data_IF_067295292876
#
_entry.id   IF_067295292876
#
_cell.length_a   1.000
_cell.length_b   1.000
_cell.length_c   1.000
_cell.angle_alpha   90.00
_cell.angle_beta   90.00
_cell.angle_gamma   90.00
#
_symmetry.space_group_name_H-M   'P 1'
#
loop_
_entity.id
_entity.type
_entity.pdbx_description
1 polymer ?
#
# COMPACT_ATOMS: atom_id res chain seq x y z
N UNK A 1 4.02 25.49 -19.34
CA UNK A 1 4.53 25.17 -18.09
C UNK A 1 3.65 25.84 -17.35
N UNK A 2 2.50 25.11 -16.79
CA UNK A 2 1.94 24.79 -15.61
C UNK A 2 1.26 23.41 -15.18
N UNK A 3 2.06 22.64 -15.38
CA UNK A 3 1.87 21.11 -14.80
C UNK A 3 2.40 20.45 -13.98
N UNK A 4 4.06 21.00 -13.62
CA UNK A 4 4.66 20.38 -12.38
C UNK A 4 4.52 20.27 -11.28
N UNK A 5 3.86 22.09 -10.69
CA UNK A 5 3.71 22.27 -9.47
C UNK A 5 2.62 21.42 -8.89
N UNK A 6 1.31 21.25 -9.45
CA UNK A 6 0.20 20.38 -8.98
C UNK A 6 0.72 18.80 -8.93
N UNK A 7 1.93 18.20 -9.21
CA UNK A 7 1.53 16.89 -9.35
C UNK A 7 2.96 16.70 -7.68
N UNK A 8 3.70 17.69 -7.10
CA UNK A 8 4.05 17.64 -6.04
C UNK A 8 3.16 18.01 -5.18
N UNK A 9 1.87 18.84 -5.05
CA UNK A 9 0.81 18.86 -4.04
C UNK A 9 0.06 17.29 -4.10
N UNK A 10 -0.05 16.64 -5.50
CA UNK A 10 -0.60 15.52 -5.28
C UNK A 10 -0.17 14.26 -5.13
N UNK A 11 0.75 14.07 -3.91
CA UNK A 11 1.89 12.89 -3.90
C UNK A 11 1.43 12.11 -4.63
N UNK A 12 1.61 12.24 -6.58
CA UNK A 12 1.33 11.43 -7.28
C UNK A 12 3.09 10.64 -7.39
N UNK A 13 3.28 9.94 -8.05
CA UNK A 13 5.01 8.88 -8.21
C UNK A 13 4.81 10.52 -10.07
N UNK A 14 6.70 10.51 -9.76
CA UNK A 14 7.77 10.13 -9.24
C UNK A 14 7.81 10.52 -7.37
N UNK A 15 7.51 11.02 -6.88
CA UNK A 15 7.84 11.66 -5.45
C UNK A 15 7.12 11.13 -4.18
N UNK A 16 6.28 10.16 -4.58
CA UNK A 16 5.49 8.97 -3.57
C UNK A 16 5.61 7.58 -4.51
N UNK A 17 5.94 6.82 -3.28
CA UNK A 17 5.73 5.14 -3.83
C UNK A 17 4.45 4.99 -3.76
N UNK A 18 3.65 4.53 -4.31
CA UNK A 18 2.28 3.63 -3.60
C UNK A 18 2.09 1.91 -4.15
N UNK A 19 1.54 1.67 -3.05
CA UNK A 19 0.85 0.08 -2.80
C UNK A 19 -0.42 0.12 -2.84
N UNK A 20 -1.29 -0.86 -3.36
CA UNK A 20 -2.45 -1.07 -2.91
C UNK A 20 -2.33 -2.53 -2.59
N UNK A 21 -2.47 -2.82 -1.64
CA UNK A 21 -2.53 -4.76 -0.90
C UNK A 21 -4.34 -4.31 -1.13
N UNK A 22 -4.60 -5.60 -1.24
CA UNK A 22 -5.88 -6.07 -1.13
C UNK A 22 -6.03 -7.55 -0.46
N UNK A 23 -7.54 -7.69 -0.04
CA UNK A 23 -7.31 -9.12 0.34
C UNK A 23 -8.83 -9.18 1.52
N UNK A 24 -9.19 -10.10 2.05
CA UNK A 24 -10.22 -10.18 3.12
C UNK A 24 -10.00 -9.45 4.18
N UNK A 25 -11.85 -8.57 4.13
CA UNK A 25 -11.90 -7.54 4.87
C UNK A 25 -11.04 -7.21 6.21
N UNK A 26 -11.13 -8.79 7.08
CA UNK A 26 -10.89 -8.71 8.38
C UNK A 26 -9.64 -8.52 8.32
N UNK A 27 -8.71 -9.08 7.68
CA UNK A 27 -7.21 -9.40 7.28
C UNK A 27 -6.62 -7.77 7.11
N UNK A 28 -7.21 -7.41 6.22
CA UNK A 28 -7.48 -5.96 5.49
C UNK A 28 -7.44 -4.71 6.26
N UNK A 29 -8.17 -4.71 7.52
CA UNK A 29 -8.36 -3.54 8.62
C UNK A 29 -6.89 -4.19 9.69
N UNK A 30 -6.90 -5.66 9.70
CA UNK A 30 -5.87 -5.53 10.61
C UNK A 30 -4.42 -5.14 10.08
N UNK A 31 -4.43 -5.85 8.93
CA UNK A 31 -3.23 -5.23 8.55
C UNK A 31 -2.89 -3.69 8.34
N UNK A 32 -4.31 -2.84 7.96
CA UNK A 32 -4.04 -1.12 8.17
C UNK A 32 -3.80 -0.65 9.32
N UNK A 33 -4.05 -1.39 10.86
CA UNK A 33 -4.03 -0.61 12.06
C UNK A 33 -2.21 -0.88 12.39
N UNK A 34 -1.84 -2.01 12.12
CA UNK A 34 -0.63 -2.41 12.47
C UNK A 34 0.67 -1.60 11.41
N UNK A 35 -0.04 -1.59 10.18
CA UNK A 35 1.11 -0.51 9.93
C UNK A 35 0.88 1.13 9.85
N UNK A 36 -0.53 1.50 10.49
CA UNK A 36 -0.07 2.97 11.30
C UNK A 36 0.08 2.81 12.22
N UNK A 37 0.50 1.53 13.14
CA UNK A 37 0.94 1.90 14.74
C UNK A 37 2.59 1.61 14.76
N UNK A 38 3.06 1.32 13.14
CA UNK A 38 4.45 1.14 12.68
C UNK A 38 4.99 2.70 12.98
N UNK A 39 6.29 2.67 12.95
CA UNK A 39 6.62 4.21 13.72
C UNK A 39 7.09 4.81 12.11
N UNK A 40 6.91 4.11 11.31
CA UNK A 40 7.58 4.54 9.62
C UNK A 40 6.19 5.62 9.14
N UNK A 41 6.63 6.87 8.52
CA UNK A 41 6.27 7.58 7.45
C UNK A 41 4.61 7.48 6.48
N UNK A 42 4.18 6.11 6.73
CA UNK A 42 3.12 5.96 5.79
C UNK A 42 1.96 6.59 5.66
N UNK A 43 1.49 7.04 5.15
CA UNK A 43 0.27 7.60 4.96
C UNK A 43 -0.81 6.48 4.29
N UNK A 44 -1.83 6.01 5.03
CA UNK A 44 -2.81 4.77 4.67
C UNK A 44 -4.13 5.46 4.63
N UNK A 45 -4.64 5.29 3.38
CA UNK A 45 -6.25 5.21 2.95
C UNK A 45 -6.69 4.40 3.18
N UNK A 46 -8.36 3.84 3.33
CA UNK A 46 -8.92 3.10 4.03
C UNK A 46 -8.46 2.29 5.25
N UNK A 47 -9.42 1.28 5.32
CA UNK A 47 -10.33 0.05 4.06
C UNK A 47 -11.01 0.81 3.55
N UNK A 48 -11.32 0.50 2.23
CA UNK A 48 -12.06 0.76 1.28
C UNK A 48 -12.98 -0.71 0.79
N UNK A 49 -14.02 -1.25 0.77
CA UNK A 49 -14.35 -2.36 0.63
C UNK A 49 -14.44 -2.25 -1.06
N UNK A 50 -14.36 -3.35 -1.60
CA UNK A 50 -14.28 -3.49 -2.85
C UNK A 50 -15.63 -4.23 -3.28
N UNK A 51 -15.78 -5.47 -2.62
CA UNK A 51 -17.04 -6.26 -2.14
C UNK A 51 -17.36 -6.52 -0.70
N UNK A 52 -18.93 -7.45 -0.97
CA UNK A 52 -19.22 -8.07 0.23
C UNK A 52 -17.90 -8.52 1.33
N UNK A 53 -17.03 -9.56 0.69
CA UNK A 53 -16.03 -9.95 0.93
C UNK A 53 -14.31 -9.11 0.81
N UNK A 54 -13.92 -8.47 0.31
CA UNK A 54 -12.75 -8.29 -0.33
C UNK A 54 -12.81 -6.32 -0.05
N UNK A 55 -11.80 -6.02 0.64
CA UNK A 55 -11.10 -4.50 0.82
C UNK A 55 -9.61 -4.41 0.57
N UNK A 56 -9.31 -3.15 0.04
CA UNK A 56 -8.29 -2.96 0.08
C UNK A 56 -7.72 -1.20 1.33
N UNK A 57 -6.27 -0.85 0.76
CA UNK A 57 -5.80 -0.22 1.31
C UNK A 57 -4.99 0.37 0.35
N UNK A 58 -5.02 1.89 0.57
CA UNK A 58 -3.32 2.39 -0.18
C UNK A 58 -2.26 2.82 0.80
N UNK A 59 -1.45 2.57 0.36
CA UNK A 59 -0.02 3.01 1.00
C UNK A 59 0.88 3.73 0.50
N UNK A 60 0.66 5.24 1.07
CA UNK A 60 1.91 5.78 -0.08
C UNK A 60 3.37 6.51 1.16
N UNK A 61 4.21 6.75 0.52
CA UNK A 61 5.70 6.58 0.98
C UNK A 61 6.15 7.76 0.50
N UNK A 62 6.94 8.89 1.11
CA UNK A 62 7.97 9.45 -0.01
C UNK A 62 8.80 8.67 -0.12
N UNK A 63 9.72 8.83 -1.31
CA UNK A 63 10.75 7.91 -1.82
C UNK A 63 12.25 7.55 -1.37
N UNK A 64 11.84 8.61 -0.03
CA UNK A 64 13.15 7.81 1.29
C UNK A 64 13.32 6.73 1.90
N UNK A 65 11.80 6.21 2.07
CA UNK A 65 10.84 5.20 2.63
C UNK A 65 10.31 4.17 1.70
N UNK A 66 10.58 4.41 0.46
CA UNK A 66 10.02 3.62 -0.88
C UNK A 66 10.83 2.46 -0.75
N UNK A 67 11.85 2.23 -0.18
CA UNK A 67 13.01 0.77 -0.54
C UNK A 67 12.33 0.49 0.94
N UNK A 68 12.37 0.70 2.06
CA UNK A 68 11.40 -0.26 3.21
C UNK A 68 10.28 -0.43 2.71
N UNK A 69 9.17 -0.05 2.23
CA UNK A 69 7.91 -0.40 1.43
C UNK A 69 8.07 -1.17 0.90
N UNK A 70 9.09 -1.83 -0.44
CA UNK A 70 9.16 -2.49 -0.86
C UNK A 70 9.86 -3.86 -0.75
N UNK A 71 10.88 -3.59 0.55
CA UNK A 71 11.04 -4.93 1.20
C UNK A 71 9.92 -5.51 2.14
N UNK A 72 9.20 -4.53 2.49
CA UNK A 72 8.03 -5.29 3.45
C UNK A 72 7.21 -6.00 2.78
N UNK A 73 6.52 -5.35 1.86
CA UNK A 73 5.88 -5.88 0.96
C UNK A 73 6.49 -7.06 0.55
N UNK A 74 7.87 -7.26 -0.18
CA UNK A 74 8.25 -8.61 -0.43
C UNK A 74 8.34 -9.54 0.53
N UNK A 75 8.46 -9.48 1.71
CA UNK A 75 8.84 -10.04 3.16
C UNK A 75 7.16 -10.77 3.11
N UNK A 76 6.16 -9.95 3.13
CA UNK A 76 5.17 -10.32 2.86
C UNK A 76 4.61 -11.54 2.09
N UNK A 77 4.95 -11.47 0.77
CA UNK A 77 4.86 -11.75 -0.24
C UNK A 77 5.20 -13.57 -0.28
N UNK A 78 6.65 -13.08 0.49
CA UNK A 78 7.83 -14.45 0.71
C UNK A 78 6.99 -15.23 1.91
N UNK A 79 6.42 -14.54 2.87
CA UNK A 79 5.57 -15.57 4.07
C UNK A 79 4.50 -16.19 3.71
N UNK A 80 4.05 -15.68 3.02
CA UNK A 80 2.51 -16.01 2.41
C UNK A 80 2.99 -17.00 1.51
N UNK A 81 3.48 -16.84 0.62
CA UNK A 81 4.13 -18.13 -0.54
C UNK A 81 4.92 -19.29 0.58
N UNK A 82 5.43 -19.45 1.51
CA UNK A 82 6.29 -20.45 2.22
C UNK A 82 5.18 -21.05 2.91
N UNK A 83 4.03 -19.95 3.57
CA UNK A 83 2.69 -20.59 4.03
C UNK A 83 1.42 -21.03 3.34
N UNK A 84 1.73 -21.16 2.31
CA UNK A 84 0.29 -21.41 0.93
C UNK A 84 -0.62 -21.13 0.78
N UNK A 85 -0.82 -19.82 1.84
CA UNK A 85 -2.40 -18.71 1.69
C UNK A 85 -1.87 -17.94 1.40
N UNK A 86 -1.99 -17.43 -0.09
CA UNK A 86 -2.36 -15.93 -0.90
C UNK A 86 -3.40 -14.93 0.09
N UNK A 87 -3.04 -14.47 0.96
CA UNK A 87 -4.04 -13.62 2.20
C UNK A 87 -4.30 -12.28 1.64
N UNK A 88 -3.25 -11.81 1.18
CA UNK A 88 -2.98 -10.45 0.20
C UNK A 88 -3.00 -10.60 -0.96
N UNK A 89 -3.16 -9.86 -1.83
CA UNK A 89 -2.69 -9.36 -3.35
C UNK A 89 -2.07 -7.85 -3.33
N UNK A 90 -0.91 -7.73 -3.56
CA UNK A 90 -0.26 -6.45 -3.79
C UNK A 90 0.45 -6.42 -5.04
N UNK A 91 -0.41 -4.69 -5.08
CA UNK A 91 0.33 -3.44 -6.33
C UNK A 91 1.05 -3.04 -6.10
N UNK A 92 1.91 -2.83 -6.67
CA UNK A 92 3.21 -1.59 -6.94
C UNK A 92 3.06 -0.70 -7.86
N UNK A 93 3.29 0.95 -7.53
CA UNK A 93 2.58 1.55 -8.28
C UNK A 93 1.73 1.29 -9.62
N UNK A 94 0.68 1.11 -9.08
CA UNK A 94 -0.74 0.74 -10.22
C UNK A 94 -0.42 2.11 -10.98
N UNK A 95 -1.16 1.89 -12.03
CA UNK A 95 -0.83 2.87 -12.84
C UNK A 95 -2.16 3.42 -13.28
N UNK A 96 -2.88 2.87 -12.19
CA UNK A 96 -4.92 3.60 -12.37
C UNK A 96 -5.06 3.90 -10.75
N UNK A 97 -5.08 5.22 -10.22
CA UNK A 97 -5.27 5.45 -9.28
C UNK A 97 -6.05 6.05 -8.51
#
# INVERSE_FOLDING_TARGET
MYELNSRKLAKLPPYYRVAVVSGDKAEISKFAENLRSDKNNYEITGPVEIDNSQSKILIRVELQEAQVLVDLMDDITKVQGVKSKRIFNVRLDPFDL
#
